data_IF_373227393878
#
_entry.id   IF_373227393878
#
_cell.length_a   1.000
_cell.length_b   1.000
_cell.length_c   1.000
_cell.angle_alpha   90.00
_cell.angle_beta   90.00
_cell.angle_gamma   90.00
#
_symmetry.space_group_name_H-M   'P 1'
#
loop_
_entity.id
_entity.type
_entity.pdbx_description
1 polymer ?
#
# COMPACT_ATOMS: atom_id res chain seq x y z
N UNK A 1 -5.62 -0.93 -9.57
CA UNK A 1 -6.56 -2.43 -8.86
C UNK A 1 -5.58 -2.33 -7.87
N UNK A 2 -6.26 -2.37 -6.60
CA UNK A 2 -5.20 -2.26 -5.37
C UNK A 2 -5.53 -3.84 -4.83
N UNK A 3 -4.31 -4.57 -4.38
CA UNK A 3 -4.67 -5.84 -3.76
C UNK A 3 -3.62 -6.22 -2.63
N UNK A 4 -4.62 -6.04 -2.00
CA UNK A 4 -3.58 -6.58 -0.29
C UNK A 4 -3.09 -8.04 -0.59
N UNK A 5 -1.22 -7.64 -0.27
CA UNK A 5 -0.40 -8.95 -0.50
C UNK A 5 -0.47 -9.76 0.95
N UNK A 6 -0.81 -8.86 1.79
CA UNK A 6 -0.65 -9.64 2.84
C UNK A 6 -1.85 -9.99 4.10
N UNK A 7 -2.27 -10.74 4.76
CA UNK A 7 -3.20 -10.87 6.07
C UNK A 7 -3.11 -10.34 7.41
N UNK A 8 -2.08 -9.96 7.47
CA UNK A 8 -1.16 -9.29 8.70
C UNK A 8 -1.45 -7.60 8.33
N UNK A 9 -1.83 -7.29 9.56
CA UNK A 9 -2.11 -5.59 9.65
C UNK A 9 -1.40 -5.34 11.11
N UNK A 10 -0.48 -4.08 10.55
CA UNK A 10 0.48 -3.85 11.27
C UNK A 10 -0.31 -2.42 11.84
N UNK A 11 0.67 -2.05 13.44
CA UNK A 11 0.10 -0.52 13.83
C UNK A 11 0.33 0.48 12.79
N UNK A 12 -0.13 1.54 12.23
CA UNK A 12 0.33 2.52 11.92
C UNK A 12 0.95 4.19 13.00
N UNK A 13 2.07 3.84 12.29
CA UNK A 13 2.79 5.27 13.29
C UNK A 13 2.12 6.86 13.18
N UNK A 14 1.17 7.22 11.96
CA UNK A 14 0.75 8.08 12.26
C UNK A 14 -0.88 8.21 12.68
N UNK A 15 -1.87 7.40 13.02
CA UNK A 15 -2.93 7.43 13.66
C UNK A 15 -3.19 6.10 14.87
N UNK A 16 -1.73 5.60 14.76
CA UNK A 16 -1.73 4.44 16.55
C UNK A 16 -2.30 3.55 16.27
N UNK A 17 -3.56 3.43 15.38
CA UNK A 17 -4.43 2.32 15.06
C UNK A 17 -3.56 0.97 14.99
N UNK A 18 -4.11 0.10 15.60
CA UNK A 18 -3.05 -1.59 15.74
C UNK A 18 -2.81 -1.94 15.04
N UNK A 19 -4.23 -1.66 13.57
CA UNK A 19 -4.10 -2.96 12.56
C UNK A 19 -4.72 -2.37 11.47
N UNK A 20 -4.27 -1.50 10.90
CA UNK A 20 -4.71 -0.51 9.68
C UNK A 20 -3.43 -0.55 8.29
N UNK A 21 -2.33 -0.57 9.00
CA UNK A 21 -1.66 -0.79 7.48
C UNK A 21 -1.36 -2.19 7.25
N UNK A 22 -1.53 -1.69 5.72
CA UNK A 22 -0.83 -2.97 4.78
C UNK A 22 -0.19 -2.91 3.93
N UNK A 23 0.25 -4.18 3.60
CA UNK A 23 1.27 -4.31 1.76
C UNK A 23 0.35 -4.48 1.01
N UNK A 24 0.17 -3.09 -0.12
CA UNK A 24 -1.04 -3.31 -0.91
C UNK A 24 0.24 -2.95 -1.98
N UNK A 25 -0.17 -4.11 -3.63
CA UNK A 25 -0.30 -4.00 -4.35
C UNK A 25 -0.92 -3.33 -4.89
N UNK A 26 -0.51 -1.73 -6.10
CA UNK A 26 -1.18 -1.30 -6.41
C UNK A 26 -0.81 -1.07 -8.28
N UNK A 27 -1.51 -1.68 -9.21
CA UNK A 27 -1.55 -1.66 -10.49
C UNK A 27 -2.36 -0.49 -10.79
N UNK A 28 -1.53 0.52 -12.15
CA UNK A 28 -2.34 1.39 -12.93
C UNK A 28 -1.70 1.28 -14.34
N UNK A 29 -2.55 0.70 -15.35
CA UNK A 29 -2.80 0.49 -16.89
C UNK A 29 -3.46 1.56 -17.17
N UNK A 30 -2.85 2.37 -18.21
CA UNK A 30 -3.29 3.15 -19.23
C UNK A 30 -3.40 2.92 -20.41
N UNK A 31 -4.47 2.21 -21.10
CA UNK A 31 -4.81 1.73 -22.41
C UNK A 31 -5.75 2.58 -23.23
N UNK A 32 -5.17 2.92 -24.49
CA UNK A 32 -5.26 4.00 -25.38
C UNK A 32 -5.93 3.32 -26.90
N UNK A 33 -6.52 2.77 -27.48
CA UNK A 33 -6.89 2.61 -28.87
C UNK A 33 -6.68 0.76 -28.64
N UNK A 34 -6.87 -0.10 -27.66
CA UNK A 34 -6.61 -0.89 -26.72
C UNK A 34 -5.26 -1.75 -26.93
N UNK A 35 -4.14 -0.64 -27.21
CA UNK A 35 -2.76 -0.76 -26.76
C UNK A 35 -2.94 -0.14 -25.47
N UNK A 36 -1.97 -0.97 -24.67
CA UNK A 36 -1.29 -0.64 -23.49
C UNK A 36 0.11 0.15 -23.53
N UNK A 37 0.09 1.86 -23.30
CA UNK A 37 0.70 2.99 -22.94
C UNK A 37 1.36 2.81 -22.14
N UNK A 38 0.74 2.82 -20.83
CA UNK A 38 1.90 2.36 -19.63
C UNK A 38 1.00 1.08 -18.47
N UNK A 39 2.10 0.52 -17.66
CA UNK A 39 1.74 -0.16 -16.79
C UNK A 39 2.52 0.16 -16.02
N UNK A 40 2.04 0.76 -14.62
CA UNK A 40 2.66 1.10 -13.65
C UNK A 40 2.26 -0.09 -12.56
N UNK A 41 3.07 -0.88 -11.82
CA UNK A 41 2.81 -1.33 -10.47
C UNK A 41 3.94 -0.85 -9.67
N UNK A 42 3.22 -1.36 -8.46
CA UNK A 42 4.09 -0.23 -7.12
C UNK A 42 3.49 -0.91 -5.84
N UNK A 43 4.57 -1.70 -4.86
CA UNK A 43 4.19 -2.08 -4.11
C UNK A 43 3.97 -1.47 -2.78
N UNK A 44 3.53 -0.89 -2.17
CA UNK A 44 3.77 -0.35 -0.90
C UNK A 44 2.75 -0.32 0.43
N UNK A 45 2.96 0.04 1.50
CA UNK A 45 2.52 0.19 2.66
C UNK A 45 1.34 0.83 3.18
N UNK A 46 0.21 1.23 2.83
CA UNK A 46 -0.70 1.50 3.09
C UNK A 46 -1.65 1.60 4.12
N UNK A 47 -1.83 2.90 4.91
CA UNK A 47 -2.78 2.66 5.96
C UNK A 47 -4.54 3.16 5.82
N UNK A 48 -5.15 2.05 5.92
CA UNK A 48 -6.81 2.05 5.51
C UNK A 48 -7.59 2.81 6.45
N UNK A 49 -7.16 4.13 7.75
CA UNK A 49 -7.51 4.94 8.18
C UNK A 49 -7.26 6.36 7.73
N UNK A 50 -5.68 6.19 7.98
CA UNK A 50 -5.29 8.27 7.69
C UNK A 50 -4.36 8.08 6.46
N UNK A 51 -4.85 7.37 5.57
CA UNK A 51 -3.97 7.29 3.87
C UNK A 51 -2.43 7.42 4.10
N UNK A 52 -1.75 6.94 4.87
CA UNK A 52 -0.78 6.63 5.55
C UNK A 52 0.35 6.32 4.45
N UNK A 53 1.04 5.89 3.78
CA UNK A 53 1.56 5.13 2.80
C UNK A 53 3.33 5.48 2.24
N UNK A 54 4.03 4.42 2.50
CA UNK A 54 5.09 4.48 2.68
C UNK A 54 5.56 3.07 1.36
N UNK A 55 6.93 2.86 0.98
CA UNK A 55 7.82 1.79 0.75
C UNK A 55 8.17 0.93 1.55
N UNK A 56 8.68 1.50 2.94
CA UNK A 56 8.90 0.35 3.15
C UNK A 56 7.74 0.31 4.92
N UNK A 57 7.45 -1.00 5.24
CA UNK A 57 7.17 -1.23 6.47
C UNK A 57 7.48 -0.15 7.63
N UNK A 58 6.18 0.39 8.50
CA UNK A 58 6.98 1.74 9.50
C UNK A 58 7.31 0.35 10.43
N UNK A 59 8.87 0.41 10.80
CA UNK A 59 9.44 -0.30 11.97
C UNK A 59 8.94 1.01 13.12
N UNK A 60 7.86 0.21 13.76
CA UNK A 60 8.10 0.40 15.29
C UNK A 60 9.45 -0.28 15.76
N UNK A 61 10.14 1.29 16.18
CA UNK A 61 11.46 0.56 16.53
C UNK A 61 11.29 0.32 17.63
N UNK A 62 10.88 -0.88 18.62
CA UNK A 62 10.36 -0.90 19.70
C UNK A 62 12.00 -1.11 20.27
N UNK A 63 12.71 -0.24 20.69
CA UNK A 63 13.81 -0.07 21.68
C UNK A 63 13.44 -0.61 23.01
#
# INVERSE_FOLDING_TARGET
KKISLERMSHPCPKCKHHASVQLIRSEKRWTVFNKIISSIMRVRYECSQCSFRDEELPHHSNE
#
